data_IF_666049466704
#
_entry.id   IF_666049466704
#
_cell.length_a   1.000
_cell.length_b   1.000
_cell.length_c   1.000
_cell.angle_alpha   90.00
_cell.angle_beta   90.00
_cell.angle_gamma   90.00
#
_symmetry.space_group_name_H-M   'P 1'
#
loop_
_entity.id
_entity.type
_entity.pdbx_description
1 polymer ?
#
# COMPACT_ATOMS: atom_id res chain seq x y z
N UNK A 1 -33.10 -34.18 29.88
CA UNK A 1 -33.71 -33.28 28.86
C UNK A 1 -32.56 -32.16 28.86
N UNK A 2 -31.05 -32.62 28.02
CA UNK A 2 -30.15 -32.02 27.29
C UNK A 2 -30.13 -31.69 26.30
N UNK A 3 -30.94 -32.34 25.23
CA UNK A 3 -31.22 -31.60 23.79
C UNK A 3 -31.58 -30.68 23.03
N UNK A 4 -32.41 -29.66 24.21
CA UNK A 4 -33.21 -28.57 24.12
C UNK A 4 -32.14 -27.61 23.89
N UNK A 5 -30.79 -27.50 24.75
CA UNK A 5 -29.69 -26.71 24.89
C UNK A 5 -28.90 -26.57 23.47
N UNK A 6 -28.82 -27.61 22.53
CA UNK A 6 -27.98 -28.00 21.90
C UNK A 6 -28.57 -27.20 20.37
N UNK A 7 -30.03 -26.95 20.28
CA UNK A 7 -30.78 -26.26 19.29
C UNK A 7 -30.67 -25.07 19.64
N UNK A 8 -30.56 -24.49 20.92
CA UNK A 8 -30.28 -22.98 20.95
C UNK A 8 -29.33 -22.37 20.57
N UNK A 9 -28.11 -23.54 21.09
CA UNK A 9 -26.45 -22.69 20.79
C UNK A 9 -26.49 -22.82 19.23
N UNK A 10 -27.02 -23.58 18.17
CA UNK A 10 -26.65 -23.77 16.77
C UNK A 10 -27.55 -22.51 16.24
N UNK A 11 -28.31 -21.94 16.76
CA UNK A 11 -29.20 -20.59 16.29
C UNK A 11 -28.68 -19.22 16.52
N UNK A 12 -27.85 -19.05 17.92
CA UNK A 12 -26.45 -18.05 17.86
C UNK A 12 -25.55 -18.16 16.96
N UNK A 13 -24.88 -19.19 16.84
CA UNK A 13 -24.04 -19.55 15.48
C UNK A 13 -24.66 -19.01 14.37
N UNK A 14 -25.45 -18.93 13.72
CA UNK A 14 -25.78 -18.47 12.58
C UNK A 14 -26.09 -17.00 12.58
N UNK A 15 -26.09 -16.56 13.30
CA UNK A 15 -26.04 -14.73 13.86
C UNK A 15 -25.15 -13.87 13.79
N UNK A 16 -23.59 -14.90 14.21
CA UNK A 16 -22.54 -14.22 14.84
C UNK A 16 -21.90 -13.67 13.57
N UNK A 17 -22.03 -14.58 12.47
CA UNK A 17 -21.17 -13.54 11.07
C UNK A 17 -21.90 -12.12 10.50
N UNK A 18 -23.45 -12.46 11.03
CA UNK A 18 -24.57 -11.05 10.73
C UNK A 18 -23.58 -9.82 11.91
N UNK A 19 -23.62 -10.28 13.52
CA UNK A 19 -22.95 -9.23 14.22
C UNK A 19 -21.38 -9.15 13.94
N UNK A 20 -20.45 -10.16 13.86
CA UNK A 20 -19.28 -9.72 13.12
C UNK A 20 -18.74 -8.93 11.82
N UNK A 21 -20.05 -8.95 10.97
CA UNK A 21 -19.95 -7.97 9.92
C UNK A 21 -20.70 -6.56 10.21
N UNK A 22 -21.53 -6.66 11.13
CA UNK A 22 -21.99 -5.09 11.82
C UNK A 22 -21.07 -4.52 12.60
N UNK A 23 -20.12 -5.05 13.66
CA UNK A 23 -18.97 -4.57 14.24
C UNK A 23 -17.61 -4.21 13.59
N UNK A 24 -17.57 -4.55 11.96
CA UNK A 24 -16.64 -4.02 11.35
C UNK A 24 -16.94 -2.37 11.07
N UNK A 25 -16.52 -1.49 11.35
CA UNK A 25 -16.75 -0.20 10.56
C UNK A 25 -15.46 0.42 10.17
N UNK A 26 -15.65 0.23 8.90
CA UNK A 26 -14.40 0.37 7.92
C UNK A 26 -13.86 1.78 7.69
N UNK A 27 -14.09 2.92 8.19
CA UNK A 27 -13.78 3.79 8.52
C UNK A 27 -13.39 4.58 9.88
N UNK A 28 -13.38 3.39 10.82
CA UNK A 28 -13.09 3.99 12.61
C UNK A 28 -12.27 2.74 12.79
N UNK A 29 -11.35 1.92 11.81
CA UNK A 29 -10.54 1.00 12.60
C UNK A 29 -9.15 1.11 12.77
N UNK A 30 -8.86 1.55 13.96
CA UNK A 30 -7.70 1.87 14.42
C UNK A 30 -6.56 1.08 13.47
N UNK A 31 -6.41 0.10 13.54
CA UNK A 31 -5.11 -0.80 12.43
C UNK A 31 -5.55 0.05 11.33
N UNK A 32 -6.67 0.43 10.69
CA UNK A 32 -6.67 0.58 9.04
C UNK A 32 -5.98 1.99 9.07
N UNK A 33 -6.59 2.78 10.58
CA UNK A 33 -5.60 4.17 10.40
C UNK A 33 -4.64 3.94 9.98
N UNK A 34 -3.63 3.48 11.21
CA UNK A 34 -1.98 2.80 11.22
C UNK A 34 -1.50 2.36 10.10
N UNK A 35 -2.67 1.81 9.46
CA UNK A 35 -1.74 1.10 7.93
C UNK A 35 -2.06 2.82 7.20
N UNK A 36 -3.10 3.21 6.82
CA UNK A 36 -3.19 4.35 6.04
C UNK A 36 -1.92 5.38 6.64
N UNK A 37 -2.27 5.44 7.91
CA UNK A 37 -1.00 6.57 8.04
C UNK A 37 1.17 6.10 7.60
N UNK A 38 0.90 5.12 8.09
CA UNK A 38 2.16 4.08 7.19
C UNK A 38 2.33 4.61 5.85
N UNK A 39 1.29 4.04 4.89
CA UNK A 39 1.86 4.19 3.57
C UNK A 39 1.88 5.88 3.12
N UNK A 40 0.97 6.56 3.55
CA UNK A 40 0.65 7.83 3.17
C UNK A 40 2.24 8.84 3.50
N UNK A 41 2.58 8.12 4.88
CA UNK A 41 3.74 8.50 5.57
C UNK A 41 5.00 7.81 4.25
N UNK A 42 5.11 6.88 4.09
CA UNK A 42 6.11 5.96 2.93
C UNK A 42 5.84 7.11 1.28
N UNK A 43 4.62 6.87 1.18
CA UNK A 43 4.63 7.83 0.04
C UNK A 43 4.89 9.35 -0.54
N UNK A 44 5.27 10.05 0.86
CA UNK A 44 5.11 11.38 0.88
C UNK A 44 6.04 11.44 1.53
N UNK A 45 7.31 10.73 2.36
CA UNK A 45 8.71 10.89 2.78
C UNK A 45 9.12 10.12 2.60
N UNK A 46 8.77 9.08 2.58
CA UNK A 46 10.33 7.82 2.68
C UNK A 46 10.07 7.48 0.74
N UNK A 47 9.82 7.59 -0.04
CA UNK A 47 9.93 7.28 -1.24
C UNK A 47 10.21 8.50 -1.58
N UNK A 48 10.36 9.58 -1.83
CA UNK A 48 11.23 10.61 -2.30
C UNK A 48 12.16 10.98 -1.51
N UNK A 49 12.43 10.45 -0.64
CA UNK A 49 13.76 10.63 0.62
C UNK A 49 14.70 9.84 0.36
N UNK A 50 14.58 8.54 -0.52
CA UNK A 50 15.41 7.52 -1.08
C UNK A 50 15.53 7.88 -2.54
N UNK A 51 14.75 8.28 -3.43
CA UNK A 51 15.17 8.70 -4.21
C UNK A 51 16.30 10.05 -4.41
N UNK A 52 15.87 11.25 -3.12
CA UNK A 52 16.98 12.08 -3.33
C UNK A 52 18.28 11.54 -3.02
N UNK A 53 18.51 10.58 -2.02
CA UNK A 53 19.92 10.05 -1.49
C UNK A 53 20.35 9.21 -2.50
N UNK A 54 19.64 8.28 -3.16
CA UNK A 54 20.00 7.26 -4.52
C UNK A 54 20.41 8.58 -6.11
N UNK A 55 19.76 9.76 -6.10
CA UNK A 55 20.41 11.12 -7.00
C UNK A 55 21.90 11.40 -6.45
N UNK A 56 21.96 11.81 -5.05
CA UNK A 56 22.92 12.27 -4.65
C UNK A 56 24.20 11.04 -4.72
N UNK A 57 23.95 9.88 -4.89
CA UNK A 57 24.94 8.76 -4.68
C UNK A 57 25.12 8.29 -6.19
N UNK A 58 24.27 8.61 -7.20
CA UNK A 58 24.70 8.61 -8.59
C UNK A 58 25.12 9.85 -9.14
N UNK A 59 24.99 11.29 -8.64
CA UNK A 59 25.77 12.41 -8.79
C UNK A 59 27.13 11.97 -8.14
N UNK A 60 27.32 11.82 -7.31
CA UNK A 60 28.58 10.76 -6.66
C UNK A 60 29.33 9.96 -7.22
N UNK A 61 29.05 9.19 -7.90
CA UNK A 61 29.47 8.08 -8.82
C UNK A 61 29.76 8.87 -10.23
N UNK A 62 29.04 9.51 -10.43
CA UNK A 62 29.32 10.29 -12.01
C UNK A 62 30.50 11.45 -11.79
N UNK A 63 31.04 12.22 -10.19
CA UNK A 63 32.04 13.08 -10.19
C UNK A 63 33.10 12.10 -10.01
N UNK A 64 33.20 11.05 -9.36
CA UNK A 64 34.51 9.88 -9.11
C UNK A 64 34.71 9.23 -10.74
N UNK A 65 33.75 8.89 -11.47
CA UNK A 65 33.85 8.22 -12.41
C UNK A 65 34.38 9.27 -13.87
N UNK A 66 33.72 10.60 -13.62
CA UNK A 66 34.36 11.55 -14.87
C UNK A 66 35.36 12.37 -14.29
N UNK A 67 35.89 12.72 -12.96
CA UNK A 67 36.99 13.57 -12.64
C UNK A 67 38.20 13.01 -12.10
N UNK A 68 37.92 11.78 -11.13
CA UNK A 68 39.03 11.41 -10.59
C UNK A 68 38.86 9.81 -11.64
N UNK A 69 38.31 9.33 -12.70
CA UNK A 69 38.73 8.46 -13.23
C UNK A 69 39.36 8.63 -14.62
N UNK A 70 39.87 9.83 -14.86
CA UNK A 70 40.65 10.60 -15.62
C UNK A 70 41.93 10.46 -15.73
N UNK A 71 42.60 10.28 -14.31
CA UNK A 71 44.25 9.89 -13.69
C UNK A 71 44.33 8.80 -12.89
N UNK A 72 43.27 7.90 -12.61
CA UNK A 72 43.10 6.40 -12.29
C UNK A 72 41.80 5.30 -12.31
N UNK A 73 42.00 4.55 -13.23
CA UNK A 73 41.64 3.54 -13.32
C UNK A 73 40.69 2.51 -12.48
N UNK A 74 40.78 2.59 -11.26
CA UNK A 74 39.99 2.58 -9.85
C UNK A 74 39.23 3.32 -9.87
N UNK A 75 39.45 4.59 -9.54
CA UNK A 75 38.36 5.59 -9.08
C UNK A 75 36.93 5.55 -10.57
N UNK A 76 37.82 5.23 -11.43
CA UNK A 76 36.62 4.89 -12.30
C UNK A 76 35.76 3.48 -12.38
N UNK A 77 36.55 2.71 -12.26
CA UNK A 77 35.42 1.22 -11.59
C UNK A 77 34.63 1.29 -10.65
N UNK A 78 35.30 2.02 -9.38
CA UNK A 78 34.38 2.42 -8.31
C UNK A 78 33.08 3.53 -8.77
N UNK A 79 33.34 4.40 -9.59
CA UNK A 79 32.33 5.63 -10.45
C UNK A 79 31.12 4.77 -10.84
N UNK A 80 31.87 3.70 -11.95
CA UNK A 80 30.64 2.59 -12.95
C UNK A 80 29.82 2.47 -11.69
N UNK A 81 30.54 1.16 -10.86
CA UNK A 81 29.80 0.01 -9.99
C UNK A 81 28.52 1.13 -9.15
N UNK A 82 29.38 2.36 -8.75
CA UNK A 82 28.11 3.06 -7.95
C UNK A 82 26.49 3.60 -8.38
N UNK A 83 27.19 4.09 -10.08
CA UNK A 83 26.16 4.53 -10.72
C UNK A 83 24.95 3.40 -11.16
N UNK A 84 25.80 2.25 -11.45
CA UNK A 84 24.91 0.70 -11.53
C UNK A 84 23.98 0.47 -10.53
N UNK A 85 24.59 0.70 -9.42
CA UNK A 85 23.80 0.63 -7.93
C UNK A 85 23.03 1.34 -7.72
N UNK A 86 22.97 3.21 -7.72
CA UNK A 86 21.61 3.92 -7.70
C UNK A 86 20.48 3.46 -8.81
N UNK A 87 21.23 3.27 -9.91
CA UNK A 87 20.03 2.69 -10.98
C UNK A 87 19.52 1.66 -11.01
N UNK A 88 20.09 0.45 -10.04
CA UNK A 88 19.64 -0.36 -9.64
C UNK A 88 18.32 -0.09 -8.67
N UNK A 89 18.45 0.81 -8.04
CA UNK A 89 17.63 0.91 -6.79
C UNK A 89 16.76 2.09 -7.25
N UNK A 90 16.66 2.87 -8.37
CA UNK A 90 15.76 3.48 -8.94
C UNK A 90 14.59 2.26 -9.46
N UNK A 91 14.83 1.75 -10.41
CA UNK A 91 13.94 0.59 -11.02
C UNK A 91 13.62 -0.49 -10.13
N UNK A 92 14.09 -0.84 -9.08
CA UNK A 92 13.38 -1.76 -7.69
C UNK A 92 12.27 -0.44 -7.07
N UNK A 93 12.03 0.60 -7.09
CA UNK A 93 11.23 1.82 -6.42
C UNK A 93 10.05 1.37 -7.49
N UNK A 94 10.56 1.89 -8.80
CA UNK A 94 10.05 2.23 -9.55
C UNK A 94 8.72 0.74 -10.03
N UNK A 95 9.13 -0.40 -9.84
CA UNK A 95 9.16 -2.00 -9.60
C UNK A 95 7.59 -1.83 -8.51
N UNK A 96 8.86 -1.39 -7.40
CA UNK A 96 7.90 -1.63 -6.40
C UNK A 96 6.24 -0.79 -6.22
N UNK A 97 6.81 0.50 -6.94
CA UNK A 97 5.36 0.89 -7.04
C UNK A 97 4.21 0.64 -7.61
N UNK A 98 4.59 0.41 -8.65
CA UNK A 98 3.99 0.06 -9.91
C UNK A 98 3.29 -0.84 -10.05
N UNK A 99 3.69 -2.47 -9.35
CA UNK A 99 2.80 -3.42 -8.50
C UNK A 99 1.77 -3.19 -7.45
N UNK A 100 2.00 -2.72 -6.66
CA UNK A 100 1.83 -2.18 -5.61
C UNK A 100 -0.20 -1.27 -5.82
N UNK A 101 0.70 -0.52 -7.19
CA UNK A 101 -0.77 0.31 -8.16
C UNK A 101 -1.40 -0.76 -8.89
N UNK A 102 -0.98 -1.43 -9.28
CA UNK A 102 -1.30 -2.81 -10.13
C UNK A 102 -2.30 -3.60 -9.75
N UNK A 103 -1.88 -3.56 -8.04
CA UNK A 103 -2.62 -4.40 -7.51
C UNK A 103 -3.84 -3.78 -6.73
N UNK A 104 -3.71 -2.63 -6.23
CA UNK A 104 -4.80 -1.45 -5.77
C UNK A 104 -5.93 -1.39 -6.71
N UNK A 105 -5.56 -1.22 -7.85
CA UNK A 105 -6.33 -0.95 -9.44
C UNK A 105 -7.16 -2.30 -9.54
N UNK A 106 -6.31 -3.29 -9.66
CA UNK A 106 -7.17 -4.52 -10.20
C UNK A 106 -8.07 -5.17 -8.87
N UNK A 107 -8.11 -5.28 -7.96
CA UNK A 107 -8.58 -5.16 -6.64
C UNK A 107 -9.63 -4.34 -6.60
N UNK A 108 -10.32 -3.13 -7.18
CA UNK A 108 -11.39 -2.29 -6.65
C UNK A 108 -10.91 -1.55 -5.41
N UNK A 109 -9.87 -1.77 -4.53
CA UNK A 109 -9.58 -0.94 -3.27
C UNK A 109 -9.34 0.26 -3.38
N UNK A 110 -9.27 1.01 -4.41
CA UNK A 110 -8.90 2.66 -4.64
C UNK A 110 -10.20 3.13 -5.05
N UNK A 111 -11.12 2.37 -5.52
CA UNK A 111 -12.79 3.37 -5.06
C UNK A 111 -13.28 2.92 -3.80
N UNK A 112 -13.27 4.19 -3.16
CA UNK A 112 -14.29 4.21 -2.03
C UNK A 112 -15.44 3.95 -2.49
N UNK A 113 -15.83 2.68 -2.26
CA UNK A 113 -16.84 1.83 -2.42
C UNK A 113 -18.20 2.50 -1.34
N UNK A 114 -19.00 3.37 -1.93
CA UNK A 114 -19.96 3.42 -1.99
C UNK A 114 -21.17 2.28 -2.92
N UNK A 115 -20.88 1.11 -1.68
CA UNK A 115 -22.00 0.08 -2.51
C UNK A 115 -23.25 0.40 -2.12
N UNK A 116 -23.76 0.75 -3.45
CA UNK A 116 -24.93 1.76 -3.54
C UNK A 116 -26.02 1.08 -2.64
N UNK A 117 -26.20 1.89 -1.41
CA UNK A 117 -27.02 1.16 -0.33
C UNK A 117 -28.32 1.06 -1.10
N UNK A 118 -29.05 0.02 -1.04
CA UNK A 118 -30.35 -0.28 -1.63
C UNK A 118 -31.17 1.06 -1.31
N UNK A 119 -31.31 1.96 -2.04
CA UNK A 119 -32.02 3.18 -1.61
C UNK A 119 -33.68 2.42 -2.15
N UNK A 120 -34.59 1.76 -0.74
CA UNK A 120 -36.07 1.47 -0.54
C UNK A 120 -36.58 2.31 -1.20
N UNK A 121 -37.87 1.49 -2.36
CA UNK A 121 -38.54 2.40 -2.90
C UNK A 121 -39.13 3.17 -2.00
N UNK A 122 -39.56 4.24 -2.35
CA UNK A 122 -39.75 5.57 -2.06
C UNK A 122 -41.70 4.93 -2.02
N UNK A 123 -42.46 4.30 -0.88
CA UNK A 123 -43.92 4.54 -1.15
C UNK A 123 -44.55 5.64 -1.65
N UNK A 124 -44.62 5.98 -2.93
CA UNK A 124 -45.10 7.26 -2.78
C UNK A 124 -47.32 7.66 -2.56
N UNK A 125 -47.02 7.62 -1.35
CA UNK A 125 -48.24 7.65 -1.08
C UNK A 125 -48.79 8.68 -1.73
N UNK A 126 -49.79 8.18 -3.21
CA UNK A 126 -50.48 8.75 -3.81
C UNK A 126 -51.94 9.45 -3.00
N UNK A 127 -52.55 10.39 -3.02
CA UNK A 127 -53.68 10.41 -2.20
C UNK A 127 -54.71 9.45 -2.59
#
# INVERSE_FOLDING_TARGET
>A
MKKIGYILGSTSALVLPFIASAAFDPDNNAFGTLLRELVDLSNKILIPFILAIGFLVFVWGMFRYFIAGGANEEARESGRSLMIYATLGFVLIIVFWGVINLITESTGLDEGASFGTPVAPAINKTN
#
